data_IF_816274534221
#
_entry.id   IF_816274534221
#
_cell.length_a   1.000
_cell.length_b   1.000
_cell.length_c   1.000
_cell.angle_alpha   90.00
_cell.angle_beta   90.00
_cell.angle_gamma   90.00
#
_symmetry.space_group_name_H-M   'P 1'
#
loop_
_entity.id
_entity.type
_entity.pdbx_description
1 polymer ?
#
# COMPACT_ATOMS: atom_id res chain seq x y z
N UNK A 1 -32.68 68.88 -6.22
CA UNK A 1 -32.56 68.27 -6.83
C UNK A 1 -32.41 66.69 -6.28
N UNK A 2 -33.28 65.50 -7.14
CA UNK A 2 -32.98 64.58 -5.98
C UNK A 2 -31.48 64.20 -6.29
N UNK A 3 -30.49 63.92 -5.35
CA UNK A 3 -29.06 62.98 -5.60
C UNK A 3 -29.45 61.36 -6.08
N UNK A 4 -29.31 60.96 -7.07
CA UNK A 4 -29.51 59.96 -7.36
C UNK A 4 -28.47 58.96 -7.19
N UNK A 5 -28.86 58.28 -5.67
CA UNK A 5 -28.26 57.37 -4.98
C UNK A 5 -27.46 56.28 -5.95
N UNK A 6 -25.80 56.59 -6.59
CA UNK A 6 -25.61 56.04 -7.33
C UNK A 6 -25.40 54.88 -6.69
N UNK A 7 -26.17 53.57 -7.35
CA UNK A 7 -25.57 51.76 -6.81
C UNK A 7 -24.69 51.48 -7.27
N UNK A 8 -23.23 51.76 -6.90
CA UNK A 8 -21.90 51.46 -7.67
C UNK A 8 -22.01 49.94 -7.87
N UNK A 9 -22.49 48.92 -6.97
CA UNK A 9 -22.61 47.27 -7.60
C UNK A 9 -23.40 47.46 -8.55
N UNK A 10 -24.25 48.02 -8.73
CA UNK A 10 -25.05 47.99 -10.12
C UNK A 10 -24.72 48.29 -11.42
N UNK A 11 -23.79 49.57 -11.23
CA UNK A 11 -22.77 49.71 -12.34
C UNK A 11 -21.64 48.81 -12.75
N UNK A 12 -21.14 47.86 -11.58
CA UNK A 12 -20.32 47.47 -12.13
C UNK A 12 -20.69 45.73 -12.59
N UNK A 13 -21.63 45.91 -12.02
CA UNK A 13 -22.57 44.55 -12.37
C UNK A 13 -22.77 44.96 -14.31
N UNK A 14 -23.63 45.65 -14.60
CA UNK A 14 -23.67 46.45 -15.91
C UNK A 14 -22.19 46.49 -16.56
N UNK A 15 -21.32 46.57 -16.41
CA UNK A 15 -20.09 47.12 -17.05
C UNK A 15 -19.23 45.56 -17.16
N UNK A 16 -19.55 44.44 -16.51
CA UNK A 16 -19.34 42.86 -16.34
C UNK A 16 -19.61 42.54 -17.66
N UNK A 17 -21.47 42.67 -17.63
CA UNK A 17 -21.99 42.51 -18.34
C UNK A 17 -22.02 42.81 -20.14
N UNK A 18 -21.56 44.12 -19.89
CA UNK A 18 -21.18 44.88 -21.45
C UNK A 18 -18.99 44.13 -21.70
N UNK A 19 -18.88 43.49 -20.69
CA UNK A 19 -17.72 42.35 -20.97
C UNK A 19 -17.62 41.31 -20.82
N UNK A 20 -18.80 40.74 -21.12
CA UNK A 20 -19.56 39.42 -20.95
C UNK A 20 -18.34 38.34 -21.82
N UNK A 21 -17.42 38.75 -22.58
CA UNK A 21 -16.45 38.22 -23.02
C UNK A 21 -15.16 38.14 -22.67
N UNK A 22 -15.24 38.68 -21.69
CA UNK A 22 -13.79 38.81 -21.31
C UNK A 22 -14.03 37.55 -19.91
N UNK A 23 -15.03 37.52 -19.79
CA UNK A 23 -15.55 35.73 -19.08
C UNK A 23 -15.35 34.75 -19.48
N UNK A 24 -15.37 34.70 -20.80
CA UNK A 24 -14.83 33.35 -21.43
C UNK A 24 -13.49 33.59 -22.12
N UNK A 25 -12.69 34.32 -22.52
CA UNK A 25 -11.57 34.42 -23.21
C UNK A 25 -10.55 34.14 -22.03
N UNK A 26 -10.33 35.08 -21.23
CA UNK A 26 -9.78 35.23 -19.93
C UNK A 26 -9.41 33.70 -19.15
N UNK A 27 -10.44 32.86 -18.74
CA UNK A 27 -10.59 31.48 -17.97
C UNK A 27 -9.90 30.77 -19.28
N UNK A 28 -10.22 31.12 -20.47
CA UNK A 28 -9.54 29.97 -21.34
C UNK A 28 -8.13 29.97 -21.52
N UNK A 29 -7.66 31.34 -21.52
CA UNK A 29 -6.38 31.52 -21.80
C UNK A 29 -5.81 30.98 -20.55
N UNK A 30 -6.13 31.00 -19.42
CA UNK A 30 -5.48 30.50 -18.18
C UNK A 30 -5.53 29.15 -18.01
N UNK A 31 -6.50 28.38 -18.56
CA UNK A 31 -6.70 27.40 -18.44
C UNK A 31 -5.54 26.45 -19.66
N UNK A 32 -5.14 26.90 -21.21
CA UNK A 32 -4.53 26.93 -21.82
C UNK A 32 -2.77 26.86 -21.40
N UNK A 33 -2.85 28.20 -20.53
CA UNK A 33 -1.53 28.46 -19.73
C UNK A 33 -1.39 27.27 -18.33
N UNK A 34 -2.50 26.72 -17.83
CA UNK A 34 -2.33 25.90 -16.66
C UNK A 34 -2.39 24.56 -17.45
N UNK A 35 -2.42 24.19 -18.55
CA UNK A 35 -2.35 23.18 -19.49
C UNK A 35 -0.52 23.04 -20.20
N UNK A 36 -0.28 24.21 -20.75
CA UNK A 36 1.34 24.61 -20.78
C UNK A 36 1.82 24.32 -20.17
N UNK A 37 2.02 24.90 -18.88
CA UNK A 37 2.14 24.45 -17.22
C UNK A 37 2.76 23.22 -17.15
N UNK A 38 1.88 22.65 -17.11
CA UNK A 38 1.91 21.04 -16.95
C UNK A 38 2.85 20.13 -17.85
N UNK A 39 3.09 21.12 -18.88
CA UNK A 39 4.91 20.14 -20.10
C UNK A 39 5.42 20.68 -19.07
N UNK A 40 5.71 21.87 -18.49
CA UNK A 40 7.03 22.59 -18.51
C UNK A 40 7.32 22.30 -16.17
N UNK A 41 6.26 21.86 -15.64
CA UNK A 41 6.29 21.89 -14.19
C UNK A 41 6.66 20.03 -14.47
N UNK A 42 7.58 19.40 -14.15
CA UNK A 42 7.92 18.18 -14.61
C UNK A 42 7.70 17.27 -13.84
N UNK A 43 6.91 16.15 -13.55
CA UNK A 43 6.41 15.44 -12.56
C UNK A 43 8.01 15.00 -12.55
N UNK A 44 7.94 14.74 -11.23
CA UNK A 44 9.25 14.10 -10.21
C UNK A 44 9.83 13.26 -11.44
N UNK A 45 9.05 12.27 -12.38
CA UNK A 45 9.65 11.34 -12.87
C UNK A 45 8.64 11.47 -14.15
N UNK A 46 8.93 10.71 -15.48
CA UNK A 46 8.43 10.43 -16.69
C UNK A 46 7.41 9.13 -16.20
N UNK A 47 8.38 8.02 -15.82
CA UNK A 47 7.67 6.63 -15.51
C UNK A 47 7.57 6.29 -14.57
N UNK A 48 6.62 5.54 -13.89
CA UNK A 48 6.15 5.07 -12.94
C UNK A 48 6.25 3.54 -12.83
N UNK A 49 6.75 2.68 -12.53
CA UNK A 49 7.16 1.31 -12.19
C UNK A 49 6.31 0.71 -10.84
N UNK A 50 4.90 -0.01 -11.11
CA UNK A 50 4.46 -0.62 -10.02
C UNK A 50 4.95 -2.12 -10.38
N UNK A 51 5.10 -2.65 -9.11
CA UNK A 51 5.14 -4.08 -8.76
C UNK A 51 4.46 -4.27 -7.10
N UNK A 52 3.43 -5.60 -7.46
CA UNK A 52 2.71 -6.22 -6.19
C UNK A 52 3.21 -7.75 -6.04
N UNK A 53 4.33 -8.16 -5.18
CA UNK A 53 4.30 -9.47 -4.21
C UNK A 53 3.60 -9.75 -3.14
N UNK A 54 3.04 -11.07 -3.75
CA UNK A 54 1.89 -11.65 -2.31
C UNK A 54 3.32 -12.09 -1.37
N UNK A 55 2.53 -11.85 -0.41
CA UNK A 55 3.87 -12.27 0.75
C UNK A 55 3.29 -14.03 1.44
N UNK A 56 2.42 -14.36 0.84
CA UNK A 56 1.70 -15.66 1.16
C UNK A 56 1.10 -15.29 3.10
N UNK A 57 1.17 -16.18 3.67
CA UNK A 57 1.04 -16.76 4.83
C UNK A 57 2.82 -15.90 5.81
N UNK A 58 3.72 -15.04 5.34
CA UNK A 58 4.99 -15.11 5.89
C UNK A 58 4.11 -13.27 6.44
N UNK A 59 4.45 -13.15 7.85
CA UNK A 59 4.48 -12.42 8.38
C UNK A 59 5.65 -11.43 9.44
N UNK A 60 6.93 -11.76 8.78
CA UNK A 60 7.88 -11.07 9.50
C UNK A 60 8.31 -9.78 9.07
N UNK A 61 8.44 -8.82 10.49
CA UNK A 61 8.42 -7.14 9.70
C UNK A 61 10.03 -6.80 8.96
N UNK A 62 10.62 -7.92 8.69
CA UNK A 62 11.66 -7.83 7.98
C UNK A 62 11.50 -8.23 6.12
N UNK A 63 10.64 -8.19 6.48
CA UNK A 63 9.87 -8.74 4.77
C UNK A 63 8.51 -8.20 4.81
N UNK A 64 7.91 -7.69 5.42
CA UNK A 64 6.37 -7.02 5.33
C UNK A 64 6.76 -5.96 6.07
N UNK A 65 7.83 -4.86 6.13
CA UNK A 65 7.50 -3.64 7.03
C UNK A 65 8.21 -2.46 5.36
N UNK A 66 7.55 -1.75 5.26
CA UNK A 66 7.81 -0.80 3.89
C UNK A 66 9.53 -0.43 4.24
N UNK A 67 9.58 0.34 5.26
CA UNK A 67 10.83 0.95 5.63
C UNK A 67 11.84 -0.32 5.40
N UNK A 68 12.26 -1.54 5.93
CA UNK A 68 12.54 -2.34 5.95
C UNK A 68 13.28 -3.19 4.38
N UNK A 69 11.94 -2.95 3.67
CA UNK A 69 11.45 -3.28 2.16
C UNK A 69 12.59 -2.56 1.14
N UNK A 70 12.39 -1.13 1.63
CA UNK A 70 13.25 0.05 0.69
C UNK A 70 15.03 -0.03 1.23
N UNK A 71 14.75 -0.69 2.49
CA UNK A 71 16.84 -0.62 2.96
C UNK A 71 17.30 -2.19 2.49
N UNK A 72 16.49 -2.92 2.44
CA UNK A 72 16.92 -4.19 2.20
C UNK A 72 17.12 -4.20 0.98
N UNK A 73 15.86 -4.22 -0.20
CA UNK A 73 15.85 -4.23 -1.19
C UNK A 73 16.14 -3.57 -2.61
N UNK A 74 15.74 -1.94 -1.76
CA UNK A 74 16.43 -0.65 -2.56
C UNK A 74 17.85 -0.43 -2.89
N UNK A 75 18.74 -1.05 -2.45
CA UNK A 75 20.17 -1.02 -3.33
C UNK A 75 20.78 -1.12 -4.37
N UNK A 76 21.02 -0.08 -5.40
CA UNK A 76 21.05 -0.62 -6.51
C UNK A 76 20.02 -0.07 -7.36
N UNK A 77 18.26 -0.08 -6.93
CA UNK A 77 17.90 0.92 -7.69
C UNK A 77 17.81 2.46 -7.91
N UNK A 78 18.07 2.61 -8.84
CA UNK A 78 17.38 4.07 -9.29
C UNK A 78 15.97 4.56 -8.91
N UNK A 79 16.30 5.98 -8.21
CA UNK A 79 15.41 6.62 -8.64
C UNK A 79 14.44 6.71 -7.13
N UNK A 80 13.05 7.40 -7.31
CA UNK A 80 12.70 7.51 -5.78
C UNK A 80 11.89 6.19 -5.62
N UNK A 81 11.67 5.13 -4.32
CA UNK A 81 11.19 3.79 -4.11
C UNK A 81 10.47 4.43 -2.91
N UNK A 82 8.98 3.96 -3.50
CA UNK A 82 8.08 3.99 -2.31
C UNK A 82 7.20 2.44 -1.64
N UNK A 83 7.24 1.67 -0.87
CA UNK A 83 6.72 0.78 -0.24
C UNK A 83 5.41 0.47 0.17
N UNK A 84 5.06 -0.51 -0.16
CA UNK A 84 3.51 -0.06 0.43
C UNK A 84 2.72 -1.90 0.80
N UNK A 85 2.61 -2.01 2.44
CA UNK A 85 1.68 -3.25 2.54
C UNK A 85 0.72 -3.48 2.53
N UNK A 86 0.29 -3.50 2.03
CA UNK A 86 -1.56 -3.39 2.39
C UNK A 86 -1.95 -4.59 3.21
N UNK A 87 -2.64 -4.67 4.40
CA UNK A 87 -3.55 -5.09 5.14
C UNK A 87 -3.15 -7.12 5.11
N UNK A 88 -1.61 -7.63 5.18
CA UNK A 88 -1.21 -8.29 5.94
C UNK A 88 -0.51 -9.34 4.50
N UNK A 89 -1.27 -8.95 3.20
CA UNK A 89 -0.37 -10.45 2.71
C UNK A 89 0.09 -9.53 1.14
N UNK A 90 0.28 -8.79 0.62
CA UNK A 90 0.36 -8.05 -0.01
C UNK A 90 1.84 -6.56 0.27
N UNK A 91 2.65 -6.62 -0.80
CA UNK A 91 3.65 -6.01 -0.85
C UNK A 91 3.51 -5.01 -2.24
N UNK A 92 3.51 -3.90 -2.02
CA UNK A 92 3.29 -2.62 -3.38
C UNK A 92 4.69 -2.29 -3.17
N UNK A 93 5.35 -1.78 -4.08
CA UNK A 93 6.34 -1.39 -4.86
C UNK A 93 6.20 -0.15 -6.11
N UNK A 94 6.69 0.54 -5.54
CA UNK A 94 6.57 2.04 -6.48
C UNK A 94 7.97 2.13 -7.03
N UNK A 95 8.33 2.43 -8.24
CA UNK A 95 10.02 3.05 -8.38
C UNK A 95 9.21 4.26 -9.46
N UNK A 96 10.01 4.84 -8.95
CA UNK A 96 9.55 6.37 -9.88
C UNK A 96 11.05 7.13 -10.78
N UNK A 97 11.06 6.80 -12.05
CA UNK A 97 12.46 7.09 -13.05
C UNK A 97 12.27 7.76 -14.29
N UNK A 98 13.21 8.05 -15.40
CA UNK A 98 13.20 8.88 -16.29
C UNK A 98 13.16 8.19 -17.66
N UNK A 99 14.17 7.10 -17.25
CA UNK A 99 13.90 6.15 -18.20
C UNK A 99 13.35 4.84 -18.40
N UNK A 100 12.47 4.11 -18.77
CA UNK A 100 11.90 2.92 -18.99
C UNK A 100 12.20 1.77 -19.00
N UNK A 101 13.62 1.67 -19.73
CA UNK A 101 14.09 0.54 -19.74
C UNK A 101 14.69 0.07 -18.31
N UNK A 102 15.34 1.00 -17.84
CA UNK A 102 16.12 0.98 -16.54
C UNK A 102 15.08 0.87 -15.66
N UNK A 103 13.84 1.15 -15.68
CA UNK A 103 13.17 1.53 -14.84
C UNK A 103 12.58 0.16 -14.36
N UNK A 104 12.08 -1.08 -15.85
CA UNK A 104 11.93 -2.24 -15.92
C UNK A 104 12.67 -3.11 -15.39
N UNK A 105 14.08 -2.98 -15.71
CA UNK A 105 15.15 -3.58 -15.02
C UNK A 105 14.95 -3.61 -13.02
N UNK A 106 15.18 -2.32 -12.74
CA UNK A 106 15.10 -2.47 -11.52
C UNK A 106 14.01 -2.68 -11.11
N UNK A 107 13.00 -2.75 -11.35
CA UNK A 107 11.57 -3.20 -10.75
C UNK A 107 11.51 -4.28 -10.98
N UNK A 108 12.16 -5.27 -12.15
CA UNK A 108 12.27 -6.81 -11.55
C UNK A 108 13.19 -7.08 -11.15
N UNK A 109 14.28 -6.92 -11.21
CA UNK A 109 15.43 -7.12 -10.09
C UNK A 109 15.05 -6.87 -8.53
N UNK A 110 14.01 -5.45 -7.96
CA UNK A 110 14.23 -5.58 -6.65
C UNK A 110 12.61 -6.37 -6.39
N UNK A 111 11.62 -6.90 -7.31
CA UNK A 111 10.71 -7.57 -7.12
C UNK A 111 11.39 -9.16 -7.00
N UNK A 112 12.18 -9.69 -7.82
CA UNK A 112 12.75 -10.54 -7.66
C UNK A 112 13.53 -11.07 -6.55
N UNK A 113 14.27 -10.04 -6.04
CA UNK A 113 14.79 -10.37 -4.37
C UNK A 113 14.15 -10.80 -3.29
N UNK A 114 12.84 -9.40 -3.45
CA UNK A 114 12.02 -9.49 -2.27
C UNK A 114 11.03 -10.93 -2.44
N UNK A 115 10.90 -11.29 -3.45
CA UNK A 115 10.04 -12.78 -4.21
C UNK A 115 11.04 -14.31 -3.38
N UNK A 116 12.68 -14.02 -3.98
CA UNK A 116 13.08 -14.73 -3.42
C UNK A 116 13.16 -14.75 -1.96
N UNK A 117 13.26 -13.63 -1.24
CA UNK A 117 13.39 -14.21 0.26
C UNK A 117 12.53 -14.27 0.48
N UNK A 118 11.43 -14.12 0.61
CA UNK A 118 10.03 -14.57 0.66
C UNK A 118 9.97 -16.47 0.31
N UNK A 119 10.16 -16.32 -0.57
CA UNK A 119 10.42 -17.80 -0.70
C UNK A 119 11.50 -18.59 -0.09
N UNK A 120 12.68 -18.29 0.37
CA UNK A 120 13.44 -18.57 1.44
C UNK A 120 13.00 -18.82 2.91
N UNK A 121 12.38 -17.71 3.47
CA UNK A 121 11.32 -17.45 4.33
C UNK A 121 10.58 -18.78 4.53
N UNK A 122 9.40 -18.98 3.46
CA UNK A 122 8.43 -19.92 3.90
C UNK A 122 8.98 -21.13 3.48
N UNK A 123 9.87 -21.72 2.75
CA UNK A 123 10.75 -22.94 3.02
C UNK A 123 11.30 -23.04 4.00
N UNK A 124 11.79 -21.87 4.80
CA UNK A 124 12.58 -22.75 6.24
C UNK A 124 11.39 -22.92 7.05
N UNK A 125 10.29 -22.46 7.21
CA UNK A 125 8.87 -22.28 7.59
C UNK A 125 8.77 -23.83 7.45
N UNK A 126 8.16 -24.02 6.41
CA UNK A 126 7.57 -25.43 5.55
C UNK A 126 8.38 -26.32 6.50
N UNK A 127 9.82 -26.67 5.86
CA UNK A 127 10.71 -27.49 6.73
C UNK A 127 10.38 -27.73 8.19
N UNK A 128 10.68 -26.50 8.96
CA UNK A 128 10.56 -26.66 10.20
C UNK A 128 9.31 -26.69 10.96
N UNK A 129 8.22 -26.74 10.71
CA UNK A 129 6.87 -27.03 10.49
C UNK A 129 7.31 -28.48 10.02
N UNK A 130 7.38 -29.14 9.28
CA UNK A 130 7.32 -30.60 8.95
C UNK A 130 7.94 -31.45 9.50
N UNK A 131 9.10 -30.82 10.53
CA UNK A 131 9.99 -31.76 10.88
C UNK A 131 9.54 -31.70 12.63
N UNK A 132 8.79 -30.79 12.97
CA UNK A 132 8.00 -30.93 14.26
C UNK A 132 7.26 -31.56 13.74
N UNK A 133 5.84 -31.58 13.08
CA UNK A 133 4.97 -32.57 12.79
C UNK A 133 4.97 -33.80 12.81
N UNK A 134 6.75 -34.50 12.57
CA UNK A 134 7.30 -35.85 12.63
C UNK A 134 7.52 -35.78 14.10
N UNK A 135 7.89 -34.78 14.16
CA UNK A 135 8.95 -34.99 15.84
C UNK A 135 7.25 -35.07 17.19
N UNK A 136 6.07 -34.81 16.67
CA UNK A 136 4.54 -35.02 17.33
C UNK A 136 4.31 -36.38 17.04
N UNK A 137 4.60 -36.96 16.06
CA UNK A 137 4.07 -38.25 15.38
C UNK A 137 5.13 -39.32 16.13
N UNK A 138 6.09 -39.14 16.14
CA UNK A 138 7.06 -40.21 16.71
C UNK A 138 6.91 -40.01 18.27
N UNK A 139 6.62 -39.18 18.56
CA UNK A 139 6.07 -38.63 20.42
C UNK A 139 4.87 -39.70 20.67
N UNK A 140 3.96 -39.00 20.04
CA UNK A 140 2.80 -39.80 20.04
C UNK A 140 2.75 -41.73 20.05
N UNK A 141 3.60 -42.37 18.80
CA UNK A 141 3.89 -43.48 18.57
C UNK A 141 4.47 -43.93 19.93
N UNK A 142 5.31 -43.18 20.28
CA UNK A 142 6.31 -43.49 21.75
C UNK A 142 5.78 -43.69 22.95
N UNK A 143 4.53 -42.85 22.77
CA UNK A 143 4.07 -42.98 24.20
C UNK A 143 2.42 -44.15 23.94
N UNK A 144 2.22 -44.54 22.91
CA UNK A 144 1.32 -45.58 22.50
C UNK A 144 1.95 -46.50 23.01
N UNK A 145 2.76 -47.15 22.56
CA UNK A 145 3.86 -48.09 22.89
C UNK A 145 4.03 -48.54 24.52
N UNK A 146 4.20 -47.15 25.29
CA UNK A 146 4.18 -47.19 26.17
C UNK A 146 3.20 -48.08 27.20
N UNK A 147 1.75 -47.18 26.69
CA UNK A 147 0.56 -47.24 27.06
C UNK A 147 0.59 -48.63 27.03
N UNK A 148 0.47 -49.23 25.49
CA UNK A 148 -0.04 -50.96 25.14
C UNK A 148 1.21 -51.82 25.81
N UNK A 149 2.31 -51.52 26.54
CA UNK A 149 3.28 -52.11 27.84
C UNK A 149 2.88 -52.03 28.98
N UNK A 150 2.36 -51.17 29.46
CA UNK A 150 1.58 -51.03 30.82
C UNK A 150 0.00 -51.52 30.83
N UNK A 151 -0.95 -51.12 29.66
CA UNK A 151 -1.92 -52.14 30.36
C UNK A 151 -2.07 -53.60 30.73
N UNK A 152 -0.99 -54.44 30.22
CA UNK A 152 -1.21 -56.03 31.03
C UNK A 152 -0.35 -55.97 32.16
N UNK A 153 0.25 -54.99 32.71
CA UNK A 153 0.61 -54.63 34.23
C UNK A 153 -0.44 -53.90 35.05
N UNK A 154 -1.83 -53.49 34.54
CA UNK A 154 -2.49 -52.72 35.16
C UNK A 154 -3.08 -54.02 35.72
N UNK A 155 -3.66 -55.20 34.93
CA UNK A 155 -4.47 -56.37 35.01
C UNK A 155 -4.14 -57.43 35.76
N UNK A 156 -2.13 -56.67 36.30
CA UNK A 156 -1.90 -57.62 38.19
C UNK A 156 -2.24 -57.44 38.87
N UNK A 157 -2.15 -58.14 39.98
CA UNK A 157 -2.29 -58.14 41.06
C UNK A 157 -1.19 -57.59 42.32
N UNK A 158 -1.16 -56.34 42.29
CA UNK A 158 -0.06 -55.44 42.16
C UNK A 158 -0.44 -55.03 43.67
N UNK A 159 0.63 -54.24 44.70
CA UNK A 159 0.25 -54.02 46.12
C UNK A 159 -0.35 -52.24 45.57
N UNK A 160 -1.45 -52.00 46.50
CA UNK A 160 -2.32 -50.73 46.81
C UNK A 160 -1.15 -49.41 46.21
N UNK A 161 0.32 -49.15 46.42
CA UNK A 161 0.63 -48.35 45.81
C UNK A 161 1.25 -48.18 44.82
N UNK A 162 2.02 -49.67 44.32
CA UNK A 162 2.55 -49.32 43.23
C UNK A 162 1.42 -49.56 41.87
N UNK A 163 -0.01 -50.24 42.38
CA UNK A 163 -0.89 -49.73 41.41
C UNK A 163 -1.80 -48.29 41.07
N UNK A 164 -1.11 -47.77 42.39
CA UNK A 164 -2.02 -46.22 42.01
C UNK A 164 -0.86 -45.30 41.70
N UNK A 165 0.85 -45.76 41.66
CA UNK A 165 1.70 -44.98 41.06
C UNK A 165 1.36 -45.34 39.25
N UNK A 166 1.65 -46.37 38.93
CA UNK A 166 1.48 -47.46 37.45
C UNK A 166 0.12 -46.68 37.03
N UNK A 167 -1.27 -46.59 37.57
CA UNK A 167 -2.50 -45.27 37.08
C UNK A 167 -2.37 -43.92 37.06
N UNK A 168 -1.45 -43.30 37.84
CA UNK A 168 -1.25 -42.42 37.75
C UNK A 168 -0.16 -41.69 36.17
N UNK A 169 1.07 -42.83 36.19
CA UNK A 169 1.85 -42.68 34.73
C UNK A 169 1.21 -43.19 33.76
N UNK A 170 0.09 -44.17 33.70
CA UNK A 170 -0.68 -44.51 32.57
C UNK A 170 -1.42 -43.33 32.87
N UNK A 171 -1.95 -42.48 32.91
CA UNK A 171 -3.04 -41.47 32.78
C UNK A 171 -2.15 -40.14 32.15
N UNK A 172 -1.04 -40.12 32.80
CA UNK A 172 0.07 -38.80 32.60
C UNK A 172 0.43 -39.48 30.97
N UNK A 173 0.60 -40.66 30.74
CA UNK A 173 1.38 -40.70 29.17
C UNK A 173 -0.04 -40.80 28.06
N UNK A 174 -0.99 -41.19 28.66
CA UNK A 174 -2.66 -41.17 27.79
C UNK A 174 -2.94 -39.86 27.41
N UNK A 175 -2.77 -38.21 28.50
CA UNK A 175 -3.01 -36.72 28.55
C UNK A 175 -2.15 -36.51 27.48
N UNK A 176 -0.36 -37.00 27.84
CA UNK A 176 0.81 -36.43 27.09
C UNK A 176 0.46 -36.82 25.58
N UNK A 177 0.04 -38.19 25.27
CA UNK A 177 -0.49 -38.76 23.84
C UNK A 177 -1.38 -37.85 22.87
N UNK A 178 -2.73 -37.05 23.51
CA UNK A 178 -3.86 -36.47 23.43
C UNK A 178 -3.27 -35.26 22.82
N UNK A 179 -2.85 -34.61 24.33
CA UNK A 179 -1.74 -33.60 23.51
C UNK A 179 -0.58 -33.36 22.23
N UNK A 180 -0.04 -34.44 22.27
CA UNK A 180 0.87 -34.61 21.11
C UNK A 180 -0.14 -34.81 19.76
N UNK A 181 -1.11 -35.63 19.70
CA UNK A 181 -1.73 -35.15 18.81
C UNK A 181 -2.76 -34.04 18.23
N UNK A 182 -3.05 -33.97 18.77
CA UNK A 182 -4.27 -32.15 19.23
C UNK A 182 -2.38 -31.44 18.74
N UNK A 183 -1.60 -31.20 19.15
CA UNK A 183 -0.81 -30.28 18.82
C UNK A 183 -0.49 -30.30 17.06
N UNK A 184 0.16 -32.03 17.03
CA UNK A 184 0.12 -32.45 15.47
C UNK A 184 -0.63 -31.84 14.38
N UNK A 185 -2.01 -32.18 15.14
CA UNK A 185 -3.46 -32.10 14.03
C UNK A 185 -3.18 -30.24 13.30
N UNK A 186 -3.23 -29.24 14.73
CA UNK A 186 -2.97 -28.18 14.54
C UNK A 186 -1.79 -27.81 13.83
N UNK A 187 -0.92 -28.44 13.75
CA UNK A 187 0.42 -28.52 12.91
C UNK A 187 -0.07 -28.42 11.08
N UNK A 188 -0.49 -29.40 11.08
CA UNK A 188 -1.31 -30.40 9.89
C UNK A 188 -2.13 -28.95 9.28
N UNK A 189 -2.89 -28.57 10.07
CA UNK A 189 -4.15 -27.32 9.56
C UNK A 189 -3.53 -26.09 8.73
N UNK A 190 -2.44 -26.27 10.25
CA UNK A 190 -1.26 -24.61 9.55
C UNK A 190 -0.66 -24.94 7.99
N UNK A 191 0.01 -26.64 8.08
CA UNK A 191 0.50 -26.80 7.15
C UNK A 191 -0.13 -26.71 5.81
N UNK A 192 -1.87 -27.24 6.29
CA UNK A 192 -2.53 -27.18 4.56
C UNK A 192 -3.27 -25.76 4.39
N UNK A 193 -2.84 -24.47 4.56
CA UNK A 193 -2.80 -23.52 4.66
C UNK A 193 -1.39 -22.44 4.39
N UNK A 194 -0.56 -22.60 4.42
CA UNK A 194 0.58 -22.47 3.97
C UNK A 194 0.58 -22.43 2.57
N UNK A 195 -0.22 -20.92 1.79
CA UNK A 195 0.71 -20.09 0.72
C UNK A 195 1.81 -19.70 0.47
N UNK A 196 2.08 -20.23 -0.51
CA UNK A 196 3.78 -19.38 -1.41
C UNK A 196 3.39 -18.30 -1.78
N UNK A 197 4.78 -17.49 -1.28
CA UNK A 197 4.75 -16.20 -1.99
C UNK A 197 4.87 -16.11 -3.41
N UNK A 198 4.31 -14.62 -4.23
CA UNK A 198 4.69 -14.74 -6.06
C UNK A 198 4.26 -13.65 -6.09
N UNK A 199 5.12 -13.11 -7.64
CA UNK A 199 5.01 -11.87 -8.03
C UNK A 199 3.22 -12.19 -8.67
N UNK A 200 2.58 -10.76 -8.23
CA UNK A 200 1.36 -10.94 -9.23
C UNK A 200 1.42 -9.46 -10.45
N UNK A 201 1.86 -8.40 -9.88
CA UNK A 201 1.98 -7.56 -10.97
C UNK A 201 3.44 -7.08 -11.13
N UNK A 202 3.93 -6.54 -12.42
CA UNK A 202 5.29 -5.94 -12.92
C UNK A 202 4.71 -4.90 -14.12
N UNK A 203 4.49 -4.06 -13.69
CA UNK A 203 4.46 -3.36 -14.70
C UNK A 203 4.71 -1.64 -14.80
N UNK A 204 5.29 -1.32 -15.86
CA UNK A 204 5.91 0.47 -15.76
C UNK A 204 4.82 0.58 -16.68
N UNK A 205 3.93 1.91 -16.33
CA UNK A 205 3.19 2.89 -16.64
C UNK A 205 4.15 4.51 -16.79
N UNK A 206 3.45 5.31 -17.59
CA UNK A 206 3.56 6.75 -17.85
C UNK A 206 3.11 7.34 -16.31
N UNK A 207 3.77 8.10 -15.59
CA UNK A 207 3.76 8.91 -15.11
C UNK A 207 2.59 9.65 -15.18
N UNK A 208 1.57 9.70 -14.11
CA UNK A 208 -0.13 10.80 -14.43
C UNK A 208 0.49 11.94 -14.11
N UNK A 209 0.34 12.59 -15.62
CA UNK A 209 0.90 14.04 -15.51
C UNK A 209 -0.24 14.94 -14.47
N UNK A 210 -0.21 15.62 -13.88
CA UNK A 210 -1.55 16.68 -13.13
C UNK A 210 -2.02 17.67 -14.05
N UNK A 211 -2.16 17.14 -15.02
CA UNK A 211 -2.99 18.08 -16.93
C UNK A 211 -4.22 18.55 -16.31
N UNK A 212 -5.00 17.88 -15.54
CA UNK A 212 -5.89 17.62 -15.69
C UNK A 212 -6.09 18.91 -14.38
N UNK A 213 -5.19 18.58 -13.73
CA UNK A 213 -5.25 19.23 -12.23
C UNK A 213 -5.07 20.81 -12.27
N UNK A 214 -3.94 20.85 -13.34
CA UNK A 214 -3.14 22.21 -13.49
C UNK A 214 -3.75 22.71 -14.73
N UNK A 215 -4.89 22.28 -15.57
CA UNK A 215 -5.66 22.89 -16.29
C UNK A 215 -6.66 23.78 -15.43
N UNK A 216 -7.47 22.92 -14.50
CA UNK A 216 -8.85 23.55 -13.59
C UNK A 216 -8.33 24.35 -12.63
N UNK A 217 -7.10 24.36 -12.70
CA UNK A 217 -6.58 25.13 -11.42
C UNK A 217 -6.23 26.49 -12.22
N UNK A 218 -5.74 26.54 -13.40
CA UNK A 218 -5.63 27.58 -14.37
C UNK A 218 -6.67 28.33 -14.77
N UNK A 219 -8.24 27.17 -15.29
CA UNK A 219 -9.35 27.76 -15.11
C UNK A 219 -9.83 28.35 -14.01
N UNK A 220 -9.49 28.56 -12.61
CA UNK A 220 -10.40 28.81 -11.57
C UNK A 220 -9.45 29.96 -11.18
N UNK A 221 -7.75 30.28 -11.50
CA UNK A 221 -7.34 31.47 -11.21
C UNK A 221 -7.74 32.25 -12.34
N UNK A 222 -8.22 31.82 -13.97
CA UNK A 222 -8.82 32.59 -15.27
C UNK A 222 -9.79 33.39 -14.56
N UNK A 223 -10.95 32.94 -14.10
CA UNK A 223 -11.83 33.53 -13.39
C UNK A 223 -11.86 34.80 -12.41
N UNK A 224 -11.06 34.56 -11.51
CA UNK A 224 -10.40 35.26 -10.43
C UNK A 224 -10.14 36.35 -11.25
N UNK A 225 -9.18 35.83 -11.81
CA UNK A 225 -8.43 37.39 -11.96
C UNK A 225 -8.96 37.92 -13.42
N UNK A 226 -10.19 37.68 -13.88
CA UNK A 226 -11.15 37.84 -14.62
C UNK A 226 -11.94 39.02 -14.35
N UNK A 227 -12.60 38.77 -12.96
CA UNK A 227 -12.99 39.79 -11.66
C UNK A 227 -12.21 40.88 -11.15
N UNK A 228 -11.01 40.18 -10.45
CA UNK A 228 -9.81 41.62 -10.22
C UNK A 228 -9.52 42.46 -11.96
N UNK A 229 -9.51 42.06 -12.83
CA UNK A 229 -9.23 42.87 -14.16
C UNK A 229 -10.79 43.62 -14.03
N UNK A 230 -11.53 43.17 -14.37
CA UNK A 230 -12.64 43.94 -14.74
C UNK A 230 -12.87 45.18 -13.64
N UNK A 231 -12.91 44.61 -12.44
CA UNK A 231 -12.65 46.22 -11.29
C UNK A 231 -12.04 46.82 -11.71
N UNK A 232 -10.26 46.40 -12.21
CA UNK A 232 -9.63 47.45 -12.11
C UNK A 232 -9.63 48.18 -13.81
N UNK A 233 -9.93 47.49 -14.38
CA UNK A 233 -10.58 48.22 -15.70
C UNK A 233 -11.36 49.18 -15.73
N UNK A 234 -12.41 48.95 -14.99
CA UNK A 234 -13.63 49.91 -14.20
C UNK A 234 -12.95 51.14 -13.74
N UNK A 235 -12.02 50.65 -12.75
CA UNK A 235 -11.46 52.30 -12.13
C UNK A 235 -10.90 53.21 -12.71
N UNK A 236 -10.01 51.92 -13.64
CA UNK A 236 -9.23 53.09 -14.75
C UNK A 236 -9.99 54.11 -15.21
N UNK A 237 -10.90 53.47 -15.80
CA UNK A 237 -11.99 54.53 -16.79
C UNK A 237 -12.65 55.28 -15.95
N UNK A 238 -13.13 55.12 -14.75
CA UNK A 238 -13.85 56.10 -14.02
C UNK A 238 -13.01 57.28 -13.76
N UNK A 239 -11.41 57.11 -13.23
CA UNK A 239 -10.59 57.67 -12.74
C UNK A 239 -10.20 58.83 -13.86
N UNK A 240 -9.78 57.71 -15.26
CA UNK A 240 -9.52 59.05 -16.64
C UNK A 240 -11.06 59.89 -16.86
N UNK A 241 -12.48 59.63 -16.99
CA UNK A 241 -13.62 60.60 -17.17
C UNK A 241 -13.28 61.46 -16.20
N UNK A 242 -13.01 61.11 -14.90
CA UNK A 242 -13.03 62.11 -13.61
C UNK A 242 -11.86 62.91 -14.17
N UNK A 243 -10.62 63.00 -14.49
CA UNK A 243 -9.50 63.93 -15.07
C UNK A 243 -9.64 64.54 -16.25
N UNK A 244 -10.87 64.25 -17.31
CA UNK A 244 -10.81 64.41 -18.47
C UNK A 244 -12.05 65.36 -18.32
N UNK A 245 -12.56 65.31 -17.28
CA UNK A 245 -13.68 67.06 -17.13
C UNK A 245 -13.21 67.77 -16.13
N UNK A 246 -12.19 68.13 -16.22
CA UNK A 246 -11.31 69.86 -14.98
C UNK A 246 -10.95 70.10 -16.74
#
# INVERSE_FOLDING_TARGET
>A
MAEQKKFVLYEYLLFFWKKKWSFLIIPVIFALLGLAASYVISTDAKYTGNATVFTGSIKQKGLTNPDNIVANFGEGVDGEIDAFVSSDSYVKIKIKQDDREELQKDLTAMSERIENALVKDYEFRKKVTEEYSAKLEDRASKLKDSLEAMEPLLERDLPLTQYQDLTLSYTAAQNQRSEALVAQQRVVNDLSSFEPPSVIVNQVTQADTNKTELTIAGLILGVLFTLVFLIFWKYIIEARRYYNHD
#
